data_IF_678188884753
#
_entry.id   IF_678188884753
#
_cell.length_a   1.000
_cell.length_b   1.000
_cell.length_c   1.000
_cell.angle_alpha   90.00
_cell.angle_beta   90.00
_cell.angle_gamma   90.00
#
_symmetry.space_group_name_H-M   'P 1'
#
loop_
_entity.id
_entity.type
_entity.pdbx_description
1 polymer ?
#
# COMPACT_ATOMS: atom_id res chain seq x y z
N UNK A 1 7.95 13.71 -16.10
CA UNK A 1 7.80 13.24 -14.67
C UNK A 1 7.11 11.66 -14.26
N UNK A 2 7.58 10.96 -13.33
CA UNK A 2 6.92 10.40 -13.28
C UNK A 2 6.78 10.41 -11.36
N UNK A 3 5.40 10.01 -10.80
CA UNK A 3 5.15 10.88 -10.08
C UNK A 3 4.54 9.54 -8.92
N UNK A 4 5.08 9.21 -8.04
CA UNK A 4 4.56 7.89 -6.94
C UNK A 4 4.23 8.12 -5.41
N UNK A 5 3.46 7.65 -5.61
CA UNK A 5 2.43 8.20 -3.89
C UNK A 5 2.48 6.92 -3.54
N UNK A 6 2.47 7.19 -1.80
CA UNK A 6 2.15 5.90 -0.76
C UNK A 6 0.60 5.49 -0.98
N UNK A 7 0.66 4.57 -0.75
CA UNK A 7 -0.59 3.50 -0.82
C UNK A 7 -1.39 4.03 0.50
N UNK A 8 -2.51 4.07 0.18
CA UNK A 8 -3.41 4.70 1.59
C UNK A 8 -3.47 3.26 2.46
N UNK A 9 -3.37 3.36 3.82
CA UNK A 9 -4.10 2.06 4.73
C UNK A 9 -5.31 1.85 4.47
N UNK A 10 -5.77 0.39 4.44
CA UNK A 10 -7.33 0.17 4.19
C UNK A 10 -7.40 -0.39 5.56
N UNK A 11 -8.74 -0.49 6.25
CA UNK A 11 -9.07 -0.93 7.11
C UNK A 11 -9.96 -2.34 6.97
N UNK A 12 -9.20 -2.90 7.95
CA UNK A 12 -9.09 -4.56 7.83
C UNK A 12 -10.33 -4.42 8.83
N UNK A 13 -11.62 -5.24 8.86
CA UNK A 13 -12.85 -5.06 9.94
C UNK A 13 -12.20 -6.38 10.88
N UNK A 14 -11.82 -7.72 10.04
CA UNK A 14 -11.50 -8.61 11.50
C UNK A 14 -10.67 -8.38 11.96
N UNK A 15 -9.27 -7.49 11.77
CA UNK A 15 -8.05 -7.84 12.80
C UNK A 15 -8.60 -5.80 13.28
N UNK A 16 -9.41 -5.40 13.13
CA UNK A 16 -9.85 -4.08 13.40
C UNK A 16 -8.46 -2.81 13.45
N UNK A 17 -7.58 -3.08 12.07
CA UNK A 17 -6.82 -2.71 12.40
C UNK A 17 -6.26 -1.48 10.68
N UNK A 18 -5.83 -0.83 10.83
CA UNK A 18 -5.31 -0.20 9.31
C UNK A 18 -3.95 -0.73 8.79
N UNK A 19 -4.31 -1.78 7.93
CA UNK A 19 -3.02 -2.07 6.82
C UNK A 19 -3.13 -2.05 5.58
N UNK A 20 -1.84 -2.67 5.13
CA UNK A 20 -1.68 -2.79 3.54
C UNK A 20 -1.58 -4.39 3.62
N UNK A 21 -2.09 -4.83 2.17
CA UNK A 21 -1.60 -6.16 1.78
C UNK A 21 -0.41 -6.45 1.23
N UNK A 22 0.92 -7.05 1.98
CA UNK A 22 2.13 -7.39 1.89
C UNK A 22 2.19 -8.57 1.32
N UNK A 23 1.37 -9.33 1.16
CA UNK A 23 0.95 -11.07 0.48
C UNK A 23 1.39 -11.60 1.35
N UNK A 24 1.91 -11.60 2.85
CA UNK A 24 3.05 -12.35 3.46
C UNK A 24 4.34 -12.48 3.70
N UNK A 25 4.59 -11.17 2.81
CA UNK A 25 6.30 -10.55 2.74
C UNK A 25 6.56 -9.60 4.03
N UNK A 26 5.48 -9.53 4.68
CA UNK A 26 5.75 -8.56 5.80
C UNK A 26 5.24 -8.84 7.22
N UNK A 27 6.02 -9.12 8.20
CA UNK A 27 5.49 -9.83 9.42
C UNK A 27 5.57 -8.95 10.53
N UNK A 28 6.30 -7.78 10.42
CA UNK A 28 6.57 -7.14 11.94
C UNK A 28 6.05 -5.85 11.09
N UNK A 29 4.69 -5.49 12.05
CA UNK A 29 4.01 -3.98 12.06
C UNK A 29 4.90 -2.66 11.96
N UNK A 30 5.21 -2.00 11.39
CA UNK A 30 5.81 -0.22 11.65
C UNK A 30 5.24 0.26 10.65
N UNK A 31 5.47 1.31 11.20
CA UNK A 31 5.21 2.67 10.68
C UNK A 31 5.93 3.06 8.98
N UNK A 32 7.04 1.95 9.26
CA UNK A 32 7.81 1.76 8.11
C UNK A 32 7.24 1.49 7.05
N UNK A 33 6.32 0.16 7.06
CA UNK A 33 5.91 -0.74 6.19
C UNK A 33 4.92 0.19 4.92
N UNK A 34 5.45 0.45 4.08
CA UNK A 34 4.81 0.90 2.91
C UNK A 34 4.50 0.45 1.64
N UNK A 35 3.89 1.09 0.70
CA UNK A 35 3.92 0.61 -0.90
C UNK A 35 3.75 1.71 -1.36
N UNK A 36 4.20 1.95 -2.61
CA UNK A 36 4.36 3.21 -3.77
C UNK A 36 3.80 2.77 -4.98
N UNK A 37 3.21 3.28 -5.44
CA UNK A 37 2.31 3.22 -6.55
C UNK A 37 2.46 4.67 -7.55
N UNK A 38 2.23 4.20 -9.12
CA UNK A 38 1.81 5.32 -9.59
C UNK A 38 0.73 6.71 -9.71
N UNK A 39 1.18 7.65 -9.47
CA UNK A 39 -0.17 8.78 -9.36
C UNK A 39 -0.61 8.80 -10.86
N UNK A 40 -1.99 8.05 -11.03
CA UNK A 40 -2.27 8.55 -12.45
C UNK A 40 -3.08 9.94 -12.64
N UNK A 41 -3.02 10.53 -13.20
CA UNK A 41 -2.87 12.42 -13.37
C UNK A 41 -4.39 12.40 -13.38
N UNK A 42 -5.47 11.74 -13.48
CA UNK A 42 -6.61 12.08 -13.36
C UNK A 42 -7.92 11.12 -11.93
N UNK A 43 -7.40 11.13 -11.14
CA UNK A 43 -7.78 10.70 -9.65
C UNK A 43 -8.17 10.02 -9.51
N UNK A 44 -8.75 8.88 -10.33
CA UNK A 44 -9.66 7.41 -10.56
C UNK A 44 -8.47 6.10 -10.50
N UNK A 45 -7.79 5.76 -9.51
CA UNK A 45 -7.28 4.81 -9.01
C UNK A 45 -8.45 3.92 -8.46
N UNK A 46 -8.69 3.22 -9.29
CA UNK A 46 -9.71 2.20 -8.28
C UNK A 46 -8.76 1.38 -7.87
N UNK A 47 -9.67 1.14 -6.72
CA UNK A 47 -9.31 0.47 -5.65
C UNK A 47 -8.51 -1.14 -5.51
N UNK A 48 -8.57 -1.59 -6.14
CA UNK A 48 -8.24 -2.82 -7.14
C UNK A 48 -7.16 -3.61 -7.85
N UNK A 49 -6.48 -2.49 -8.50
CA UNK A 49 -5.45 -2.60 -9.35
C UNK A 49 -4.53 -1.47 -9.42
N UNK A 50 -3.79 -1.09 -8.03
CA UNK A 50 -2.75 -0.20 -7.79
C UNK A 50 -2.00 -0.73 -7.80
N UNK A 51 -1.14 -0.83 -9.44
CA UNK A 51 -0.26 -1.85 -9.57
C UNK A 51 1.15 -1.06 -8.95
N UNK A 52 1.66 -1.88 -7.40
CA UNK A 52 2.41 -1.71 -6.54
C UNK A 52 3.73 -1.53 -6.76
N UNK A 53 5.25 -0.88 -7.29
CA UNK A 53 6.08 -0.68 -8.03
C UNK A 53 7.17 -1.13 -6.85
N UNK A 54 6.76 -0.52 -6.09
CA UNK A 54 7.53 -0.80 -4.83
C UNK A 54 7.22 -1.16 -3.56
N UNK A 55 7.27 -2.05 -2.49
CA UNK A 55 6.89 -2.41 -1.37
C UNK A 55 8.19 -2.64 -0.95
N UNK A 56 8.18 -2.16 0.72
CA UNK A 56 9.15 -1.88 1.98
C UNK A 56 8.45 -2.23 2.94
N UNK A 57 9.16 -3.49 3.78
CA UNK A 57 8.40 -3.70 5.19
C UNK A 57 9.64 -4.29 6.06
N UNK A 58 9.53 -5.03 6.96
CA UNK A 58 10.44 -5.85 7.78
C UNK A 58 9.50 -7.29 7.99
N UNK A 59 10.64 -7.87 7.56
CA UNK A 59 9.92 -9.53 8.47
C UNK A 59 10.95 -10.07 9.07
#
# INVERSE_FOLDING_TARGET
>A
MLVLKKLALRWHEQLQCWCLNFSGRVTVASVKNFQLVVSAKNGVAGQEHENVILQFGKC
#
